data_IF_726893188478
#
_entry.id   IF_726893188478
#
_cell.length_a   1.000
_cell.length_b   1.000
_cell.length_c   1.000
_cell.angle_alpha   90.00
_cell.angle_beta   90.00
_cell.angle_gamma   90.00
#
_symmetry.space_group_name_H-M   'P 1'
#
loop_
_entity.id
_entity.type
_entity.pdbx_description
1 polymer ?
#
# COMPACT_ATOMS: atom_id res chain seq x y z
N UNK A 1 22.58 -12.12 11.75
CA UNK A 1 21.43 -12.29 12.05
C UNK A 1 20.39 -12.32 10.98
N UNK A 2 19.89 -13.66 10.54
CA UNK A 2 18.92 -13.23 9.46
C UNK A 2 17.25 -13.04 10.08
N UNK A 3 17.02 -11.87 9.28
CA UNK A 3 15.56 -10.93 9.66
C UNK A 3 14.94 -11.93 9.65
N UNK A 4 13.32 -11.76 10.67
CA UNK A 4 12.34 -12.59 10.58
C UNK A 4 11.56 -12.70 8.58
N UNK A 5 11.63 -13.46 8.46
CA UNK A 5 10.51 -13.64 7.34
C UNK A 5 8.96 -13.95 7.33
N UNK A 6 8.34 -13.13 8.52
CA UNK A 6 7.36 -12.44 8.70
C UNK A 6 6.79 -11.10 8.64
N UNK A 7 5.71 -11.47 7.81
CA UNK A 7 5.19 -9.95 7.63
C UNK A 7 4.03 -9.59 7.83
N UNK A 8 3.48 -8.55 8.68
CA UNK A 8 2.10 -8.47 9.10
C UNK A 8 1.72 -7.38 8.35
N UNK A 9 0.44 -7.04 7.54
CA UNK A 9 -0.50 -5.95 7.12
C UNK A 9 -1.53 -5.71 7.81
N UNK A 10 -1.74 -4.90 8.44
CA UNK A 10 -2.88 -4.13 9.47
C UNK A 10 -3.58 -3.28 8.92
N UNK A 11 -4.60 -3.83 7.84
CA UNK A 11 -5.47 -2.79 6.93
C UNK A 11 -6.76 -2.55 7.49
N UNK A 12 -7.55 -1.48 6.81
CA UNK A 12 -8.76 -0.85 7.76
C UNK A 12 -10.27 -2.28 7.30
N UNK A 13 -10.06 -3.13 6.18
CA UNK A 13 -10.74 -4.49 5.91
C UNK A 13 -10.52 -5.54 6.71
N UNK A 14 -9.30 -5.83 6.48
CA UNK A 14 -8.57 -7.28 7.08
C UNK A 14 -7.14 -7.20 7.64
N UNK A 15 -6.88 -8.29 8.34
CA UNK A 15 -5.39 -8.20 8.64
C UNK A 15 -5.03 -9.22 8.01
N UNK A 16 -3.75 -9.41 7.37
CA UNK A 16 -2.92 -10.57 6.63
C UNK A 16 -1.52 -10.63 7.40
N UNK A 17 -1.25 -11.90 7.34
CA UNK A 17 -0.07 -11.95 7.99
C UNK A 17 0.40 -13.46 6.80
N UNK A 18 1.66 -12.82 6.69
CA UNK A 18 2.36 -13.98 5.74
C UNK A 18 3.45 -14.54 6.20
N UNK A 19 3.76 -15.68 6.22
CA UNK A 19 5.18 -16.51 6.43
C UNK A 19 6.45 -16.54 5.60
N UNK A 20 7.10 -16.46 5.12
CA UNK A 20 7.88 -16.86 4.01
C UNK A 20 9.05 -18.10 4.38
N UNK A 21 9.19 -19.00 3.84
CA UNK A 21 10.36 -20.28 4.09
C UNK A 21 11.26 -20.01 2.62
N UNK A 22 12.46 -20.32 3.03
CA UNK A 22 13.30 -21.12 1.37
C UNK A 22 13.25 -22.42 1.86
N UNK A 23 12.78 -22.67 0.18
CA UNK A 23 13.10 -24.06 -0.22
C UNK A 23 13.46 -24.14 -1.52
N UNK A 24 14.80 -24.78 -1.97
CA UNK A 24 15.34 -25.03 -2.78
C UNK A 24 16.27 -23.67 -3.52
N UNK A 25 16.24 -23.06 -2.71
CA UNK A 25 17.00 -21.60 -2.81
C UNK A 25 15.60 -20.15 -3.51
N UNK A 26 14.68 -21.13 -3.38
CA UNK A 26 13.85 -20.00 -3.79
C UNK A 26 13.04 -19.30 -2.88
N UNK A 27 12.29 -18.62 -2.38
CA UNK A 27 11.32 -18.24 -1.69
C UNK A 27 9.79 -18.38 -1.72
N UNK A 28 9.17 -19.08 -0.62
CA UNK A 28 8.07 -19.62 -1.18
C UNK A 28 6.97 -19.02 0.01
N UNK A 29 5.51 -18.41 0.22
CA UNK A 29 4.52 -18.85 1.24
C UNK A 29 4.24 -19.93 1.91
N UNK A 30 5.16 -19.99 3.56
CA UNK A 30 5.33 -21.44 4.00
C UNK A 30 3.44 -20.99 4.55
N UNK A 31 2.98 -20.09 4.65
CA UNK A 31 1.85 -20.06 6.03
C UNK A 31 1.23 -18.77 5.54
N UNK A 32 0.13 -18.29 5.22
CA UNK A 32 -0.91 -17.16 4.89
C UNK A 32 -1.90 -17.17 6.05
N UNK A 33 -2.30 -15.99 6.39
CA UNK A 33 -3.86 -15.99 6.83
C UNK A 33 -4.37 -14.71 6.49
N UNK A 34 -5.78 -14.36 6.33
CA UNK A 34 -6.21 -13.22 6.04
C UNK A 34 -7.53 -13.33 6.91
N UNK A 35 -7.72 -12.04 7.53
CA UNK A 35 -8.82 -12.01 8.84
C UNK A 35 -9.50 -10.98 8.61
N UNK A 36 -10.80 -10.54 9.05
CA UNK A 36 -11.72 -9.16 9.06
C UNK A 36 -10.81 -8.37 9.80
N UNK A 37 -10.86 -7.20 10.19
CA UNK A 37 -10.57 -6.34 10.79
C UNK A 37 -11.60 -5.47 11.40
N UNK A 38 -11.60 -5.76 12.91
CA UNK A 38 -12.98 -5.35 13.47
C UNK A 38 -13.21 -4.12 13.66
N UNK A 39 -14.34 -3.90 13.21
CA UNK A 39 -15.14 -2.52 13.32
C UNK A 39 -15.03 -1.31 14.93
N UNK A 40 -14.12 -0.35 14.17
CA UNK A 40 -13.52 0.51 15.44
C UNK A 40 -11.92 0.23 15.41
N UNK A 41 -11.09 -0.98 15.12
CA UNK A 41 -10.00 -1.44 15.19
C UNK A 41 -9.21 -0.67 14.57
N UNK A 42 -9.50 0.10 13.64
CA UNK A 42 -8.40 1.09 12.23
C UNK A 42 -9.89 2.33 12.57
N UNK A 43 -9.55 3.61 12.48
CA UNK A 43 -10.56 4.66 11.85
C UNK A 43 -9.80 5.44 11.06
N UNK A 44 -9.70 5.65 9.97
CA UNK A 44 -8.87 6.52 8.57
C UNK A 44 -8.09 6.39 9.22
N UNK A 45 -7.04 5.05 8.93
CA UNK A 45 -5.96 4.37 9.13
C UNK A 45 -4.83 4.63 10.32
N UNK A 46 -5.55 5.15 11.31
CA UNK A 46 -5.02 4.88 12.95
C UNK A 46 -6.06 3.70 13.39
N UNK A 47 -5.17 3.42 14.55
CA UNK A 47 -5.32 2.46 15.80
C UNK A 47 -6.73 3.44 16.26
N UNK A 48 -7.72 2.97 16.16
CA UNK A 48 -8.95 2.89 17.21
C UNK A 48 -9.51 2.77 18.56
N UNK A 49 -8.91 1.27 18.57
CA UNK A 49 -8.65 0.83 19.98
C UNK A 49 -7.75 -0.26 19.94
N UNK A 50 -6.67 -0.42 20.67
CA UNK A 50 -5.76 -1.33 20.73
C UNK A 50 -6.24 -2.89 21.11
N UNK A 51 -7.71 -3.04 22.24
CA UNK A 51 -8.06 -3.74 22.54
C UNK A 51 -8.48 -4.56 22.03
N UNK A 52 -9.16 -4.19 20.99
CA UNK A 52 -9.93 -4.42 19.46
C UNK A 52 -9.19 -4.95 18.24
N UNK A 53 -8.25 -4.66 18.13
CA UNK A 53 -7.42 -4.78 17.01
C UNK A 53 -6.29 -5.97 17.51
N UNK A 54 -6.13 -5.42 18.38
CA UNK A 54 -4.92 -6.81 19.17
C UNK A 54 -5.66 -8.13 19.08
N UNK A 55 -6.43 -8.88 19.32
CA UNK A 55 -6.94 -10.03 19.27
C UNK A 55 -7.59 -10.41 17.72
N UNK A 56 -7.92 -9.60 16.90
CA UNK A 56 -7.62 -9.97 15.52
C UNK A 56 -6.14 -10.36 14.61
N UNK A 57 -5.35 -9.25 15.38
CA UNK A 57 -4.05 -9.58 14.94
C UNK A 57 -3.36 -11.05 15.50
N UNK A 58 -4.39 -11.18 17.07
CA UNK A 58 -3.23 -12.73 17.55
C UNK A 58 -4.15 -13.65 16.39
N UNK A 59 -5.44 -13.76 16.04
CA UNK A 59 -6.27 -14.51 14.98
C UNK A 59 -5.79 -15.39 14.36
N UNK A 60 -5.29 -14.27 13.45
CA UNK A 60 -4.56 -14.00 12.32
C UNK A 60 -3.55 -15.14 12.17
N UNK A 61 -2.47 -14.69 13.47
CA UNK A 61 -1.43 -15.74 13.67
C UNK A 61 -1.64 -17.46 13.70
N UNK A 62 -2.94 -17.48 14.46
CA UNK A 62 -3.54 -18.44 15.14
C UNK A 62 -4.13 -19.31 13.66
N UNK A 63 -4.74 -18.73 13.19
CA UNK A 63 -5.32 -18.96 12.10
C UNK A 63 -4.04 -19.63 10.72
N UNK A 64 -2.98 -18.82 10.59
CA UNK A 64 -2.12 -19.36 9.60
C UNK A 64 -0.91 -20.41 10.36
N UNK A 65 -1.37 -20.79 11.80
CA UNK A 65 -0.52 -21.50 12.26
C UNK A 65 0.81 -20.96 12.24
N UNK A 66 0.97 -19.44 12.48
CA UNK A 66 2.58 -18.81 12.31
C UNK A 66 2.99 -19.01 13.94
N UNK A 67 4.08 -19.51 14.52
CA UNK A 67 4.49 -19.47 15.60
C UNK A 67 5.53 -18.48 16.44
N UNK A 68 6.03 -17.74 14.80
CA UNK A 68 7.32 -16.39 14.85
C UNK A 68 6.29 -15.49 15.30
N UNK A 69 6.42 -14.96 16.28
CA UNK A 69 5.76 -13.69 16.56
C UNK A 69 6.84 -12.03 16.65
N UNK A 70 7.54 -12.41 15.96
CA UNK A 70 8.95 -11.38 14.91
C UNK A 70 8.22 -10.84 14.15
N UNK A 71 8.16 -10.07 13.33
CA UNK A 71 7.43 -9.22 12.06
C UNK A 71 8.03 -8.20 11.94
N UNK A 72 8.26 -7.95 10.49
CA UNK A 72 7.94 -6.99 9.55
C UNK A 72 6.74 -6.37 9.56
N UNK A 73 6.28 -5.27 9.69
CA UNK A 73 4.64 -4.66 9.66
C UNK A 73 5.07 -2.69 9.12
N UNK A 74 4.24 -2.52 8.50
CA UNK A 74 4.08 -1.24 8.25
C UNK A 74 2.84 -0.05 8.39
N UNK A 75 3.12 0.91 8.87
CA UNK A 75 1.98 2.04 8.74
C UNK A 75 1.87 2.26 7.36
N UNK A 76 0.33 2.48 7.26
CA UNK A 76 -0.40 3.36 6.11
C UNK A 76 -1.47 4.12 6.38
N UNK A 77 -1.73 5.24 5.29
CA UNK A 77 -3.01 5.63 5.27
C UNK A 77 -2.22 7.54 5.02
N UNK A 78 -2.85 8.42 5.39
CA UNK A 78 -3.54 9.86 5.08
C UNK A 78 -2.11 10.55 5.87
N UNK A 79 -1.48 10.01 7.21
CA UNK A 79 -1.33 10.41 8.23
C UNK A 79 0.66 9.96 8.10
N UNK A 80 0.51 9.30 7.19
CA UNK A 80 2.00 8.64 7.05
C UNK A 80 2.79 9.88 5.44
N UNK A 81 3.67 10.56 5.68
CA UNK A 81 4.58 10.79 4.46
C UNK A 81 5.36 10.16 3.96
N UNK A 82 5.56 9.86 2.80
CA UNK A 82 6.93 9.69 2.00
C UNK A 82 7.01 10.71 1.19
N UNK A 83 8.38 11.38 1.05
CA UNK A 83 9.02 12.32 0.01
C UNK A 83 10.37 12.06 0.09
N UNK A 84 10.87 12.26 -1.34
CA UNK A 84 11.87 12.97 -1.35
C UNK A 84 12.25 14.44 -1.68
N UNK A 85 13.12 15.41 -1.34
CA UNK A 85 13.61 16.55 -0.63
C UNK A 85 14.72 16.37 -0.83
N UNK A 86 15.24 18.38 -1.57
CA UNK A 86 16.68 18.38 -2.14
C UNK A 86 17.42 19.39 -0.95
N UNK A 87 18.24 18.88 0.19
CA UNK A 87 18.56 20.19 0.77
C UNK A 87 20.07 20.38 0.52
N UNK A 88 20.43 21.74 1.16
CA UNK A 88 22.37 22.36 1.01
C UNK A 88 23.07 20.61 1.46
N UNK A 89 24.43 20.66 1.24
CA UNK A 89 25.10 20.00 1.88
C UNK A 89 25.06 20.04 3.86
N UNK A 90 25.30 19.85 4.58
CA UNK A 90 25.58 19.67 5.26
C UNK A 90 26.00 18.76 6.97
N UNK A 91 26.24 18.90 7.84
CA UNK A 91 26.78 17.92 8.63
C UNK A 91 26.13 17.15 8.93
N UNK A 92 25.58 15.81 9.25
CA UNK A 92 25.15 14.71 9.30
C UNK A 92 23.66 14.92 10.44
N UNK A 93 24.11 15.61 11.52
CA UNK A 93 23.19 16.07 12.84
C UNK A 93 22.31 17.16 12.61
N UNK A 94 23.11 18.22 11.74
CA UNK A 94 22.07 19.50 10.82
C UNK A 94 21.45 18.61 10.47
N UNK A 95 21.96 18.11 9.31
CA UNK A 95 20.90 17.51 8.22
C UNK A 95 19.59 16.55 8.73
N UNK A 96 19.60 16.12 9.90
CA UNK A 96 18.58 15.34 10.57
C UNK A 96 17.65 16.55 10.98
N UNK A 97 18.17 17.42 11.55
CA UNK A 97 17.35 19.08 12.13
C UNK A 97 16.46 19.06 11.19
N UNK A 98 17.37 19.46 9.72
CA UNK A 98 16.32 19.80 8.81
C UNK A 98 15.67 18.90 8.10
N UNK A 99 16.05 17.65 8.26
CA UNK A 99 14.93 16.97 7.49
C UNK A 99 13.50 17.06 8.56
N UNK A 100 13.71 17.08 9.95
CA UNK A 100 12.78 17.18 10.74
C UNK A 100 11.70 18.28 10.53
N UNK A 101 12.67 19.28 10.36
CA UNK A 101 11.97 20.83 10.22
C UNK A 101 10.93 20.75 9.00
N UNK A 102 11.89 20.35 7.94
CA UNK A 102 11.07 19.90 6.82
C UNK A 102 9.51 19.20 6.62
N UNK A 103 9.91 18.24 7.36
CA UNK A 103 9.22 16.82 7.04
C UNK A 103 8.11 17.56 8.30
N UNK A 104 7.80 18.15 9.06
CA UNK A 104 6.45 18.52 9.99
C UNK A 104 5.97 19.89 9.10
N UNK A 105 6.49 20.45 7.78
CA UNK A 105 5.59 21.29 6.70
C UNK A 105 4.29 20.10 6.16
N UNK A 106 4.37 18.70 6.07
CA UNK A 106 3.87 17.91 5.49
C UNK A 106 2.94 17.74 6.00
N UNK A 107 3.22 17.42 7.47
CA UNK A 107 1.94 16.74 8.41
C UNK A 107 0.87 17.34 8.48
N UNK A 108 -0.11 16.59 8.88
CA UNK A 108 -1.66 17.43 9.32
C UNK A 108 -0.91 18.45 9.96
N UNK A 109 -1.47 19.70 10.36
CA UNK A 109 -1.70 20.99 10.88
C UNK A 109 -1.83 20.74 12.45
N UNK A 110 -1.15 20.56 13.71
CA UNK A 110 -1.15 20.42 14.98
C UNK A 110 -0.11 19.41 15.55
N UNK A 111 0.42 18.59 14.15
CA UNK A 111 1.25 17.48 14.44
C UNK A 111 2.58 18.14 15.46
N UNK A 112 2.93 18.22 16.78
CA UNK A 112 3.38 18.28 17.41
C UNK A 112 4.76 17.52 17.45
N UNK A 113 4.77 16.45 17.83
CA UNK A 113 5.37 15.24 17.32
C UNK A 113 5.16 14.43 16.40
N UNK A 114 6.25 14.36 15.66
CA UNK A 114 6.62 13.50 14.90
C UNK A 114 7.75 13.01 14.97
N UNK A 115 7.08 11.19 14.37
CA UNK A 115 8.55 10.13 14.12
C UNK A 115 8.88 10.42 12.87
N UNK A 116 10.27 10.42 12.52
CA UNK A 116 11.13 10.86 11.59
C UNK A 116 11.77 9.84 11.50
N UNK A 117 12.17 9.09 10.31
CA UNK A 117 13.19 8.74 9.63
C UNK A 117 14.06 9.00 8.06
N UNK A 118 15.15 9.10 7.46
CA UNK A 118 15.43 9.41 6.51
C UNK A 118 16.83 8.72 6.40
N UNK A 119 16.76 9.08 5.02
CA UNK A 119 17.91 8.13 3.88
C UNK A 119 18.47 9.15 3.15
N UNK A 120 19.79 9.12 3.01
CA UNK A 120 19.94 10.00 2.08
C UNK A 120 20.51 9.35 0.87
N UNK A 121 20.08 9.82 -0.35
CA UNK A 121 19.93 8.41 -1.60
C UNK A 121 21.29 9.23 -2.44
N UNK A 122 21.36 10.72 -2.06
CA UNK A 122 23.21 10.75 -3.51
C UNK A 122 23.50 12.30 -3.01
N UNK A 123 24.41 12.61 -2.98
CA UNK A 123 25.24 14.43 -3.48
C UNK A 123 25.25 14.87 -4.59
N UNK A 124 24.70 15.93 -4.75
CA UNK A 124 24.78 16.03 -6.26
C UNK A 124 25.40 17.18 -6.20
N UNK A 125 26.52 17.87 -7.06
CA UNK A 125 26.95 19.04 -7.21
C UNK A 125 26.12 20.01 -8.26
N UNK A 126 26.05 21.29 -7.58
CA UNK A 126 25.09 22.20 -8.46
C UNK A 126 25.89 23.40 -8.58
N UNK A 127 26.93 23.35 -9.97
CA UNK A 127 27.76 24.36 -9.77
C UNK A 127 29.15 24.40 -8.98
N UNK A 128 28.89 25.47 -7.78
CA UNK A 128 29.38 25.42 -6.61
C UNK A 128 29.52 25.14 -5.10
N UNK A 129 27.83 25.00 -5.46
CA UNK A 129 27.57 24.37 -3.81
C UNK A 129 26.79 22.45 -4.07
N UNK A 130 27.12 21.58 -3.00
CA UNK A 130 26.64 20.14 -2.70
C UNK A 130 25.75 20.55 -2.30
N UNK A 131 24.46 19.77 -3.17
CA UNK A 131 23.21 19.67 -2.37
C UNK A 131 23.10 18.00 -2.28
N UNK A 132 22.18 17.46 -1.35
CA UNK A 132 21.83 16.34 -0.56
C UNK A 132 20.48 15.79 -1.05
N UNK A 133 19.79 14.89 -1.93
CA UNK A 133 18.55 14.53 -2.03
C UNK A 133 18.72 13.12 -0.90
N UNK A 134 17.51 13.72 -0.30
CA UNK A 134 17.16 12.79 0.93
C UNK A 134 15.91 12.49 0.85
N UNK A 135 14.72 10.91 0.96
CA UNK A 135 13.85 10.44 1.18
C UNK A 135 13.57 10.24 2.45
N UNK A 136 12.72 10.94 2.96
CA UNK A 136 12.23 10.95 4.31
C UNK A 136 10.84 10.28 4.51
N UNK A 137 10.58 9.34 5.74
CA UNK A 137 9.32 9.49 5.81
C UNK A 137 8.65 10.08 7.54
N UNK A 138 7.89 10.39 7.66
CA UNK A 138 7.42 11.07 8.61
C UNK A 138 5.79 10.32 8.77
N UNK A 139 5.25 10.19 10.40
CA UNK A 139 4.11 10.20 10.93
C UNK A 139 3.91 10.83 12.06
N UNK A 140 2.76 11.06 12.77
CA UNK A 140 2.54 11.39 13.66
C UNK A 140 2.60 10.42 14.51
N UNK A 141 3.16 11.29 15.73
CA UNK A 141 4.02 9.90 17.30
C UNK A 141 2.82 8.91 17.59
N UNK A 142 1.70 9.79 17.74
CA UNK A 142 0.18 9.19 18.20
C UNK A 142 -0.14 7.75 17.38
N UNK A 143 0.31 7.76 16.03
CA UNK A 143 -0.12 6.33 14.79
C UNK A 143 0.79 5.79 15.39
N UNK A 144 1.92 6.25 15.39
CA UNK A 144 3.16 4.85 15.97
C UNK A 144 2.74 3.86 17.44
N UNK A 145 2.44 5.19 18.01
CA UNK A 145 2.32 4.75 19.63
C UNK A 145 0.77 3.76 19.72
N UNK A 146 -0.29 4.08 19.20
CA UNK A 146 -1.37 3.43 19.06
C UNK A 146 -1.20 2.14 18.37
N UNK A 147 -0.37 2.28 17.37
CA UNK A 147 -0.16 1.20 15.92
C UNK A 147 0.78 0.09 17.30
N UNK A 148 1.83 0.56 17.83
CA UNK A 148 2.80 -0.47 18.88
C UNK A 148 2.79 -1.15 19.84
N UNK A 149 0.92 -0.12 20.50
CA UNK A 149 0.15 -0.79 21.64
C UNK A 149 -0.64 -1.69 21.07
N UNK A 150 -1.35 -1.80 20.06
CA UNK A 150 -1.64 -2.71 19.21
C UNK A 150 -0.88 -4.55 19.10
N UNK A 151 0.05 -4.07 18.65
CA UNK A 151 0.93 -5.48 18.71
C UNK A 151 1.33 -5.99 20.07
N UNK A 152 1.57 -4.73 20.73
CA UNK A 152 1.60 -5.14 22.04
C UNK A 152 0.22 -6.44 23.09
N UNK A 153 -0.83 -5.90 22.49
CA UNK A 153 -2.15 -6.96 22.70
C UNK A 153 -2.00 -8.17 22.05
N UNK A 154 -1.66 -8.02 21.03
CA UNK A 154 -1.37 -9.35 20.32
C UNK A 154 -0.41 -10.23 20.72
N UNK A 155 0.30 -9.79 21.23
CA UNK A 155 1.85 -10.42 21.76
C UNK A 155 2.75 -10.53 20.36
N UNK A 156 2.72 -9.16 19.71
CA UNK A 156 3.56 -9.12 18.35
C UNK A 156 4.57 -8.15 18.78
N UNK A 157 6.15 -8.83 18.01
CA UNK A 157 6.84 -7.29 18.37
C UNK A 157 7.60 -7.14 16.84
N UNK A 158 7.26 -5.48 16.70
CA UNK A 158 7.66 -5.53 15.63
C UNK A 158 9.34 -5.41 15.35
N UNK A 159 10.00 -6.04 14.70
CA UNK A 159 11.56 -5.96 14.12
C UNK A 159 12.22 -4.69 13.13
N UNK A 160 10.98 -4.34 12.62
CA UNK A 160 11.13 -3.35 11.90
C UNK A 160 9.44 -2.69 11.34
N UNK A 161 9.14 -1.55 11.67
CA UNK A 161 7.81 -0.81 11.56
C UNK A 161 8.45 0.26 9.88
N UNK A 162 8.23 -0.19 8.59
CA UNK A 162 8.46 0.70 8.11
C UNK A 162 6.74 1.30 7.26
N UNK A 163 6.84 2.06 6.24
CA UNK A 163 5.83 2.64 5.18
C UNK A 163 5.05 1.40 3.97
N UNK A 164 3.86 1.11 3.90
CA UNK A 164 3.31 0.45 2.92
C UNK A 164 3.92 0.56 1.06
N UNK A 165 4.47 1.12 1.18
CA UNK A 165 5.36 2.10 -0.17
C UNK A 165 6.54 1.22 -0.26
N UNK A 166 6.97 0.95 0.96
CA UNK A 166 8.55 0.58 1.07
C UNK A 166 8.40 -1.36 0.30
N UNK A 167 7.65 -1.85 1.26
CA UNK A 167 6.98 -2.89 0.98
C UNK A 167 6.71 -3.61 -0.22
N UNK A 168 5.63 -2.72 -0.99
CA UNK A 168 5.13 -3.13 -2.47
C UNK A 168 6.87 -2.96 -3.26
N UNK A 169 7.19 -1.82 -3.40
CA UNK A 169 8.10 -1.56 -4.26
C UNK A 169 9.37 -2.79 -3.99
N UNK A 170 9.65 -3.16 -2.48
CA UNK A 170 10.34 -4.67 -2.67
C UNK A 170 10.06 -5.51 -3.40
N UNK A 171 8.52 -5.83 -3.26
CA UNK A 171 7.97 -7.15 -4.36
C UNK A 171 7.95 -6.71 -5.57
N UNK A 172 7.81 -5.59 -6.11
CA UNK A 172 7.49 -5.58 -7.89
C UNK A 172 9.08 -4.40 -8.16
N UNK A 173 10.16 -4.81 -7.38
CA UNK A 173 11.38 -4.27 -7.69
C UNK A 173 11.89 -4.84 -9.23
N UNK A 174 12.09 -5.93 -9.19
CA UNK A 174 12.31 -6.59 -10.63
C UNK A 174 11.83 -5.87 -11.70
N UNK A 175 10.34 -5.49 -11.70
CA UNK A 175 9.68 -5.02 -12.78
C UNK A 175 9.47 -3.06 -12.48
N UNK A 176 10.50 -2.24 -11.82
CA UNK A 176 10.65 -1.11 -11.91
C UNK A 176 12.02 -0.75 -12.38
N UNK A 177 13.29 -2.07 -12.55
CA UNK A 177 14.62 -1.76 -13.19
C UNK A 177 15.01 -1.25 -14.05
N UNK A 178 13.86 -1.56 -15.09
CA UNK A 178 14.08 -0.34 -16.47
C UNK A 178 13.15 0.28 -16.49
N UNK A 179 13.05 1.46 -15.85
CA UNK A 179 11.97 2.85 -16.36
C UNK A 179 10.81 2.71 -14.80
N UNK A 180 10.16 3.55 -15.33
CA UNK A 180 8.89 3.66 -14.43
C UNK A 180 7.89 2.90 -14.26
N UNK A 181 7.32 2.51 -13.31
CA UNK A 181 6.18 1.76 -13.11
C UNK A 181 4.93 2.49 -11.94
N UNK A 182 4.26 2.58 -12.10
CA UNK A 182 3.12 2.80 -11.07
C UNK A 182 2.51 1.66 -10.32
N UNK A 183 2.95 1.88 -9.24
CA UNK A 183 2.14 0.85 -8.35
C UNK A 183 0.69 1.52 -7.56
N UNK A 184 -0.58 0.95 -7.73
CA UNK A 184 -1.38 1.27 -7.19
C UNK A 184 -2.21 0.42 -6.39
N UNK A 185 -2.17 0.60 -4.77
CA UNK A 185 -2.45 -0.31 -3.79
C UNK A 185 -3.82 0.10 -3.43
N UNK A 186 -5.21 -0.63 -3.99
CA UNK A 186 -6.18 -0.26 -3.87
C UNK A 186 -6.91 -0.98 -2.55
N UNK A 187 -6.90 -0.60 -1.41
CA UNK A 187 -7.86 -0.70 -0.31
C UNK A 187 -8.51 -0.91 0.22
N UNK A 188 -9.18 -0.52 1.21
CA UNK A 188 -10.86 -0.36 1.47
C UNK A 188 -11.25 1.12 1.75
N UNK A 189 -10.38 1.75 2.67
CA UNK A 189 -10.37 3.26 3.01
C UNK A 189 -9.35 4.16 2.51
N UNK A 190 -8.51 3.94 1.88
CA UNK A 190 -7.56 4.56 1.36
C UNK A 190 -6.97 3.53 0.07
N UNK A 191 -6.49 4.77 -0.96
CA UNK A 191 -5.71 4.01 -2.11
C UNK A 191 -3.96 4.71 -1.77
N UNK A 192 -3.08 4.01 -2.46
CA UNK A 192 -1.68 4.38 -2.45
C UNK A 192 -1.46 4.38 -4.09
N UNK A 193 -0.36 5.51 -4.07
CA UNK A 193 -0.31 5.76 -5.47
C UNK A 193 1.25 5.39 -5.43
N UNK A 194 1.98 4.97 -6.19
CA UNK A 194 3.86 4.87 -6.14
C UNK A 194 3.85 5.25 -7.25
N UNK A 195 4.99 5.88 -7.99
CA UNK A 195 6.14 6.02 -8.77
C UNK A 195 7.39 5.26 -8.38
N UNK A 196 7.50 4.30 -9.13
CA UNK A 196 9.01 3.70 -9.20
C UNK A 196 9.90 3.55 -10.02
N UNK A 197 11.13 4.27 -10.31
CA UNK A 197 11.69 4.51 -11.36
C UNK A 197 12.86 3.84 -11.61
N UNK A 198 13.64 3.13 -11.69
CA UNK A 198 14.71 2.52 -12.07
C UNK A 198 15.07 1.92 -10.12
N UNK A 199 14.04 1.20 -9.78
CA UNK A 199 14.07 0.81 -8.45
C UNK A 199 14.19 1.77 -7.31
N UNK A 200 14.12 3.26 -7.77
CA UNK A 200 13.78 4.39 -6.79
C UNK A 200 12.35 4.96 -6.42
N UNK A 201 11.82 5.26 -5.67
CA UNK A 201 10.35 5.34 -5.22
C UNK A 201 10.52 7.34 -5.06
N UNK A 202 9.73 7.43 -6.21
CA UNK A 202 10.13 9.35 -6.96
C UNK A 202 8.65 9.24 -6.69
N UNK A 203 7.51 8.95 -6.35
CA UNK A 203 6.44 9.53 -5.49
C UNK A 203 5.62 8.41 -4.98
N UNK A 204 5.00 8.55 -3.31
CA UNK A 204 4.17 8.46 -2.44
C UNK A 204 2.99 9.08 -2.20
N UNK A 205 1.64 8.59 -2.62
CA UNK A 205 0.96 9.62 -2.28
C UNK A 205 -0.65 8.82 -1.78
N UNK A 206 -0.99 9.05 -0.82
CA UNK A 206 -2.34 8.30 -0.29
C UNK A 206 -3.39 8.87 -0.44
N UNK A 207 -4.57 8.44 -1.01
CA UNK A 207 -5.57 9.27 -1.16
C UNK A 207 -6.73 8.69 -0.54
N UNK A 208 -8.40 9.36 -0.33
CA UNK A 208 -9.33 8.76 0.79
C UNK A 208 -10.36 8.20 -0.25
N UNK A 209 -9.65 7.58 -1.20
CA UNK A 209 -10.96 6.87 -2.32
C UNK A 209 -10.38 5.68 -2.86
N UNK A 210 -11.42 4.57 -2.21
CA UNK A 210 -11.13 3.06 -2.14
C UNK A 210 -12.55 2.48 -2.17
N UNK A 211 -11.56 0.73 -1.54
CA UNK A 211 -13.35 0.20 -1.54
C UNK A 211 -14.63 0.48 -1.22
N UNK A 212 -14.13 0.99 0.12
CA UNK A 212 -15.65 1.16 0.67
C UNK A 212 -16.06 2.59 0.43
N UNK A 213 -15.83 3.31 -0.84
CA UNK A 213 -15.98 4.63 -1.86
C UNK A 213 -17.20 3.93 -2.69
N UNK A 214 -16.61 2.86 -3.22
CA UNK A 214 -17.54 1.79 -3.92
C UNK A 214 -18.25 1.49 -3.39
N UNK A 215 -18.07 0.86 -2.00
CA UNK A 215 -19.27 0.29 -1.69
C UNK A 215 -20.29 1.09 -1.60
N UNK A 216 -20.26 2.26 -0.85
CA UNK A 216 -21.14 2.94 -0.75
C UNK A 216 -21.71 4.27 -1.67
N UNK A 217 -21.08 4.11 -2.86
CA UNK A 217 -22.28 4.15 -4.40
C UNK A 217 -22.64 3.10 -4.68
N UNK A 218 -22.50 2.06 -4.67
CA UNK A 218 -23.84 0.96 -4.73
C UNK A 218 -25.07 1.32 -3.69
N UNK A 219 -24.38 1.26 -2.56
CA UNK A 219 -25.42 0.93 -1.26
C UNK A 219 -26.48 2.29 -1.39
N UNK A 220 -26.19 3.60 -2.05
CA UNK A 220 -26.19 4.56 -2.33
C UNK A 220 -27.34 4.53 -3.74
N UNK A 221 -26.60 3.74 -4.63
CA UNK A 221 -28.01 3.42 -5.98
C UNK A 221 -28.83 2.83 -6.12
N UNK A 222 -28.32 1.29 -5.34
CA UNK A 222 -29.32 0.59 -4.89
C UNK A 222 -30.21 0.22 -3.57
N UNK A 223 -30.09 1.33 -3.11
CA UNK A 223 -30.89 1.28 -1.70
C UNK A 223 -30.39 0.11 -0.99
N UNK A 224 -29.15 -0.23 -0.47
CA UNK A 224 -28.85 -1.91 -0.37
C UNK A 224 -28.12 -1.12 1.70
N UNK A 225 -28.12 -1.97 2.44
CA UNK A 225 -27.75 -1.58 3.62
C UNK A 225 -25.92 -2.10 3.35
N UNK A 226 -24.96 -1.23 3.70
CA UNK A 226 -23.48 -1.36 3.65
C UNK A 226 -23.03 -2.97 3.32
N UNK A 227 -23.22 -3.82 4.24
CA UNK A 227 -22.87 -5.40 4.09
C UNK A 227 -23.60 -5.79 2.72
N UNK A 228 -24.65 -5.68 2.40
CA UNK A 228 -25.32 -6.23 1.61
C UNK A 228 -24.43 -5.11 0.16
N UNK A 229 -24.21 -4.54 -0.26
CA UNK A 229 -23.61 -3.52 -1.40
C UNK A 229 -22.14 -4.12 -0.83
N UNK A 230 -21.56 -4.36 0.04
CA UNK A 230 -20.33 -4.79 -0.31
C UNK A 230 -20.59 -6.36 -1.23
N UNK A 231 -21.08 -6.91 -0.59
CA UNK A 231 -21.20 -8.59 -0.98
C UNK A 231 -22.01 -8.21 -2.94
N UNK A 232 -22.77 -7.39 -2.71
CA UNK A 232 -22.70 -7.08 -4.39
C UNK A 232 -22.03 -6.78 -5.29
N UNK A 233 -20.80 -5.59 -4.56
CA UNK A 233 -19.98 -5.34 -5.04
C UNK A 233 -18.87 -6.40 -5.41
N UNK A 234 -18.66 -7.13 -4.49
CA UNK A 234 -17.77 -8.49 -4.36
C UNK A 234 -17.98 -9.64 -5.71
N UNK A 235 -19.35 -9.60 -5.44
CA UNK A 235 -19.57 -11.13 -6.42
C UNK A 235 -20.10 -10.68 -7.99
N UNK A 236 -20.68 -9.13 -8.09
CA UNK A 236 -21.00 -8.70 -9.06
C UNK A 236 -20.57 -7.22 -10.22
N UNK A 237 -19.53 -6.83 -9.24
CA UNK A 237 -18.74 -5.93 -9.65
C UNK A 237 -17.95 -6.02 -10.59
N UNK A 238 -18.51 -5.05 -11.91
CA UNK A 238 -17.23 -4.99 -13.11
C UNK A 238 -17.26 -3.80 -13.22
N UNK A 239 -15.05 -3.35 -13.64
CA UNK A 239 -14.78 -2.07 -14.19
C UNK A 239 -15.26 -1.82 -15.59
N UNK A 240 -16.07 -1.29 -15.86
CA UNK A 240 -16.34 -1.33 -17.43
C UNK A 240 -16.42 0.12 -17.85
N UNK A 241 -15.96 0.71 -19.00
CA UNK A 241 -16.26 2.47 -19.19
C UNK A 241 -17.47 2.31 -19.86
N UNK A 242 -17.96 1.46 -20.23
CA UNK A 242 -19.47 1.88 -20.56
C UNK A 242 -20.68 0.33 -20.21
N UNK A 243 -21.25 0.53 -19.21
CA UNK A 243 -21.93 -0.74 -17.99
C UNK A 243 -23.17 -0.69 -18.92
N UNK A 244 -23.30 0.03 -20.25
CA UNK A 244 -24.76 -0.52 -20.95
C UNK A 244 -24.33 -1.89 -21.82
N UNK A 245 -22.99 -1.94 -21.69
CA UNK A 245 -22.42 -3.71 -22.64
C UNK A 245 -22.55 -4.85 -21.48
N UNK A 246 -22.80 -4.23 -20.77
CA UNK A 246 -23.34 -5.92 -19.38
C UNK A 246 -24.51 -6.48 -19.95
N UNK A 247 -24.55 -7.55 -20.06
CA UNK A 247 -25.80 -8.39 -20.37
C UNK A 247 -26.88 -9.06 -18.68
N UNK A 248 -26.08 -8.07 -18.19
CA UNK A 248 -26.50 -8.57 -16.60
C UNK A 248 -27.11 -7.04 -15.75
N UNK A 249 -28.64 -6.67 -15.92
CA UNK A 249 -28.64 -5.89 -15.49
C UNK A 249 -28.20 -5.67 -14.05
N UNK A 250 -27.63 -6.14 -13.09
CA UNK A 250 -27.37 -5.99 -11.90
C UNK A 250 -26.29 -5.31 -11.93
N UNK A 251 -25.25 -6.50 -12.67
CA UNK A 251 -23.74 -5.77 -12.80
C UNK A 251 -23.63 -4.71 -13.87
N UNK A 252 -24.49 -3.98 -14.36
CA UNK A 252 -24.57 -2.79 -15.15
C UNK A 252 -24.99 -1.68 -14.16
N UNK A 253 -25.41 -1.97 -13.33
CA UNK A 253 -26.61 -0.79 -12.13
C UNK A 253 -25.48 -0.49 -11.33
N UNK A 254 -24.35 -1.89 -11.04
CA UNK A 254 -23.04 -1.68 -10.00
C UNK A 254 -22.24 -1.20 -10.91
N UNK A 255 -21.86 -1.07 -11.92
CA UNK A 255 -20.84 -0.50 -12.47
C UNK A 255 -21.15 1.25 -12.86
N UNK A 256 -22.14 1.22 -12.94
CA UNK A 256 -22.88 2.37 -12.92
C UNK A 256 -22.70 3.01 -11.54
N UNK A 257 -22.55 2.53 -10.69
CA UNK A 257 -22.44 3.11 -9.50
C UNK A 257 -20.72 3.47 -8.99
N UNK A 258 -19.86 2.27 -9.85
CA UNK A 258 -18.27 2.38 -9.04
C UNK A 258 -17.30 2.84 -10.05
N UNK A 259 -18.22 2.99 -11.12
CA UNK A 259 -16.96 3.40 -12.27
C UNK A 259 -16.55 4.97 -12.29
N UNK A 260 -17.93 6.00 -11.36
CA UNK A 260 -17.67 6.97 -11.01
C UNK A 260 -16.46 7.28 -10.67
N UNK A 261 -16.30 6.58 -9.34
CA UNK A 261 -15.55 6.20 -8.02
C UNK A 261 -14.30 6.07 -8.54
N UNK A 262 -14.29 4.95 -9.41
CA UNK A 262 -12.68 4.58 -9.99
C UNK A 262 -12.24 5.72 -10.50
N UNK A 263 -13.02 6.53 -11.00
CA UNK A 263 -12.52 7.84 -12.46
C UNK A 263 -11.46 9.12 -10.94
N UNK A 264 -12.13 8.48 -10.13
CA UNK A 264 -11.42 9.87 -8.87
C UNK A 264 -10.10 9.23 -8.93
N UNK A 265 -9.85 7.81 -8.53
CA UNK A 265 -8.21 7.01 -8.39
C UNK A 265 -8.03 7.36 -9.34
N UNK A 266 -8.64 7.24 -10.49
CA UNK A 266 -7.83 7.42 -12.28
C UNK A 266 -7.20 8.68 -12.21
N UNK A 267 -7.77 9.83 -11.88
CA UNK A 267 -7.45 11.18 -11.93
C UNK A 267 -6.64 11.36 -10.91
N UNK A 268 -5.99 10.95 -9.72
CA UNK A 268 -4.96 10.92 -8.90
C UNK A 268 -3.75 10.21 -9.85
N UNK A 269 -4.25 8.98 -10.13
CA UNK A 269 -2.97 8.48 -11.08
C UNK A 269 -2.33 9.02 -12.02
N UNK A 270 -3.03 9.86 -12.55
CA UNK A 270 -2.82 10.59 -13.69
C UNK A 270 -2.22 11.99 -13.83
N UNK A 271 -2.58 12.46 -12.32
CA UNK A 271 -1.74 13.68 -11.70
C UNK A 271 -0.43 12.96 -10.76
N UNK A 272 0.01 11.69 -10.37
CA UNK A 272 0.98 11.22 -10.21
C UNK A 272 2.21 11.04 -11.69
N UNK A 273 1.37 10.66 -12.63
CA UNK A 273 2.22 10.76 -13.52
C UNK A 273 2.82 11.81 -14.70
N UNK A 274 1.55 13.14 -14.65
CA UNK A 274 2.00 13.93 -14.90
C UNK A 274 2.96 14.82 -13.88
N UNK A 275 3.02 14.42 -12.43
CA UNK A 275 4.22 15.29 -11.95
C UNK A 275 5.47 14.33 -11.90
N UNK A 276 5.71 12.99 -12.45
CA UNK A 276 6.50 12.01 -12.42
C UNK A 276 7.58 12.86 -13.82
N UNK A 277 6.83 12.98 -14.91
CA UNK A 277 6.87 13.45 -16.57
C UNK A 277 7.05 14.94 -16.07
N UNK A 278 7.03 15.54 -14.89
CA UNK A 278 7.33 16.89 -15.36
C UNK A 278 8.84 16.87 -14.67
N UNK A 279 9.10 16.08 -13.81
CA UNK A 279 10.62 15.66 -13.30
C UNK A 279 11.83 14.96 -13.72
N UNK A 280 11.21 13.92 -14.81
CA UNK A 280 12.23 12.84 -15.78
C UNK A 280 11.32 13.03 -16.62
N UNK A 281 11.50 14.02 -17.54
CA UNK A 281 11.34 14.19 -18.87
C UNK A 281 11.96 12.84 -19.79
N UNK A 282 11.16 12.49 -20.62
CA UNK A 282 11.23 11.50 -21.37
C UNK A 282 11.49 9.81 -20.80
N UNK A 283 11.16 10.13 -19.89
CA UNK A 283 11.25 8.41 -19.04
C UNK A 283 9.79 7.76 -19.04
N UNK A 284 9.63 6.70 -19.64
CA UNK A 284 8.14 6.71 -19.99
C UNK A 284 7.65 5.83 -18.82
N UNK A 285 6.22 5.66 -18.38
CA UNK A 285 5.29 4.92 -17.71
C UNK A 285 5.11 3.71 -17.85
N UNK A 286 6.01 2.40 -18.03
CA UNK A 286 5.85 1.32 -18.96
C UNK A 286 4.52 0.91 -18.47
N UNK A 287 4.15 0.44 -17.15
CA UNK A 287 2.90 0.02 -16.63
C UNK A 287 2.21 0.58 -15.47
N UNK A 288 1.26 -0.37 -15.03
CA UNK A 288 0.64 -0.03 -13.54
C UNK A 288 0.19 -1.57 -13.23
N UNK A 289 0.80 -1.06 -12.02
CA UNK A 289 0.01 -2.84 -11.35
C UNK A 289 -0.72 -2.51 -10.45
N UNK A 290 -1.80 -2.96 -10.47
CA UNK A 290 -2.99 -2.96 -8.88
C UNK A 290 -2.50 -3.98 -8.25
N UNK A 291 -2.57 -3.70 -6.76
CA UNK A 291 -2.87 -4.15 -6.01
C UNK A 291 -3.69 -3.91 -4.74
N UNK A 292 -3.78 -5.14 -3.74
CA UNK A 292 -5.06 -4.35 -2.66
C UNK A 292 -6.26 -5.13 -2.98
N UNK A 293 -7.29 -5.14 -1.77
CA UNK A 293 -8.21 -6.15 -1.96
C UNK A 293 -9.26 -5.42 -3.17
N UNK A 294 -9.32 -4.36 -3.60
CA UNK A 294 -10.37 -3.29 -4.36
C UNK A 294 -9.40 -4.21 -5.85
N UNK A 295 -8.15 -4.47 -6.83
CA UNK A 295 -7.72 -5.01 -7.32
C UNK A 295 -8.36 -5.99 -7.90
N UNK A 296 -9.40 -7.12 -6.90
CA UNK A 296 -9.91 -7.89 -7.77
C UNK A 296 -11.19 -7.64 -8.57
N UNK A 297 -11.57 -6.45 -8.47
CA UNK A 297 -12.68 -6.03 -9.00
C UNK A 297 -12.43 -6.24 -10.51
N UNK A 298 -13.54 -7.12 -10.95
CA UNK A 298 -13.36 -7.74 -12.64
C UNK A 298 -13.20 -6.50 -13.61
N UNK A 299 -12.44 -6.62 -15.01
CA UNK A 299 -11.85 -5.77 -15.59
C UNK A 299 -11.29 -4.47 -15.00
N UNK A 300 -10.81 -4.58 -14.09
CA UNK A 300 -10.05 -3.52 -13.28
C UNK A 300 -9.14 -2.93 -13.72
N UNK A 301 -8.07 -3.93 -14.25
CA UNK A 301 -6.89 -3.63 -14.94
C UNK A 301 -7.14 -3.25 -16.41
N UNK A 302 -7.76 -3.46 -17.37
CA UNK A 302 -8.34 -3.36 -18.62
C UNK A 302 -8.92 -1.76 -18.41
N UNK A 303 -9.79 -1.69 -17.45
CA UNK A 303 -10.61 0.28 -17.36
C UNK A 303 -9.28 0.85 -17.11
N UNK A 304 -7.74 0.72 -16.74
CA UNK A 304 -6.87 1.46 -16.23
C UNK A 304 -5.97 1.84 -16.83
N UNK A 305 -6.16 0.66 -17.78
CA UNK A 305 -5.29 0.49 -19.36
C UNK A 305 -5.81 1.46 -20.12
N UNK A 306 -7.15 1.77 -20.16
CA UNK A 306 -8.27 2.40 -21.71
C UNK A 306 -8.00 3.72 -21.00
N UNK A 307 -8.17 3.66 -19.69
CA UNK A 307 -8.45 5.31 -19.24
C UNK A 307 -6.95 6.33 -19.07
N UNK A 308 -5.69 5.33 -18.98
CA UNK A 308 -4.24 5.74 -18.64
C UNK A 308 -3.44 5.77 -19.92
N UNK A 309 -4.22 4.52 -21.37
CA UNK A 309 -3.19 4.62 -22.02
C UNK A 309 -1.72 3.85 -22.14
N UNK A 310 -1.93 3.21 -20.95
CA UNK A 310 -0.70 2.74 -20.17
C UNK A 310 -1.19 1.44 -19.98
N UNK A 311 -0.55 0.32 -20.61
CA UNK A 311 -0.66 -0.91 -19.64
C UNK A 311 -0.72 -1.31 -18.39
N UNK A 312 -2.03 -2.11 -18.09
CA UNK A 312 -1.93 -2.00 -16.56
C UNK A 312 -2.22 -3.42 -16.30
N UNK A 313 -2.02 -3.85 -15.15
CA UNK A 313 -2.39 -5.68 -14.37
C UNK A 313 -2.41 -5.71 -13.08
N UNK A 314 -2.92 -6.59 -13.03
CA UNK A 314 -3.19 -6.90 -11.20
C UNK A 314 -1.99 -7.63 -11.09
N UNK A 315 -1.47 -7.16 -9.91
CA UNK A 315 -0.09 -7.58 -9.24
C UNK A 315 -0.50 -9.09 -8.79
N UNK A 316 0.79 -9.81 -9.35
CA UNK A 316 0.37 -11.20 -9.12
C UNK A 316 1.55 -11.34 -8.19
N UNK A 317 1.46 -11.75 -7.02
CA UNK A 317 2.94 -12.15 -5.54
C UNK A 317 3.29 -13.23 -5.70
N UNK A 318 2.26 -14.25 -6.40
CA UNK A 318 2.45 -15.39 -6.38
C UNK A 318 3.57 -16.03 -7.88
N UNK A 319 3.72 -14.93 -8.73
CA UNK A 319 5.47 -15.10 -9.67
C UNK A 319 6.32 -14.35 -8.74
N UNK A 320 6.36 -13.99 -8.01
CA UNK A 320 7.14 -13.15 -7.35
C UNK A 320 8.03 -14.20 -6.34
N UNK A 321 6.85 -14.51 -5.40
CA UNK A 321 6.81 -15.95 -4.38
C UNK A 321 6.15 -16.72 -4.56
N UNK A 322 6.81 -18.09 -4.84
CA UNK A 322 5.67 -19.38 -5.05
C UNK A 322 4.56 -19.70 -3.74
N UNK A 323 3.45 -20.16 -4.24
CA UNK A 323 2.45 -20.01 -3.05
C UNK A 323 1.40 -20.99 -3.61
N UNK A 324 2.12 -22.03 -3.20
CA UNK A 324 1.65 -23.43 -3.80
C UNK A 324 0.04 -23.86 -2.63
N UNK A 325 -0.89 -23.85 -3.70
CA UNK A 325 -2.07 -24.63 -3.28
C UNK A 325 -3.10 -23.20 -2.32
N UNK A 326 -2.36 -21.73 -2.48
CA UNK A 326 -3.28 -20.60 -2.31
C UNK A 326 -4.14 -20.61 -3.78
N UNK A 327 -5.41 -19.82 -3.48
CA UNK A 327 -6.25 -19.11 -4.49
C UNK A 327 -5.86 -18.14 -4.92
N UNK A 328 -5.58 -17.87 -6.27
CA UNK A 328 -4.83 -16.99 -6.85
C UNK A 328 -5.49 -15.62 -6.39
N UNK A 329 -6.57 -15.44 -6.37
CA UNK A 329 -7.30 -14.12 -5.60
C UNK A 329 -6.55 -13.63 -5.09
N UNK A 330 -6.16 -14.16 -3.96
CA UNK A 330 -5.21 -13.96 -2.97
C UNK A 330 -3.95 -13.05 -2.87
N UNK A 331 -3.64 -13.16 -4.47
CA UNK A 331 -2.39 -12.49 -5.02
C UNK A 331 -2.44 -11.14 -4.61
N UNK A 332 -3.27 -10.47 -5.00
CA UNK A 332 -3.23 -8.85 -4.62
C UNK A 332 -3.40 -8.75 -3.64
N UNK A 333 -3.96 -9.41 -2.65
CA UNK A 333 -4.38 -9.12 -1.04
C UNK A 333 -2.99 -9.11 -0.57
N UNK A 334 -2.28 -10.46 -0.77
CA UNK A 334 -1.30 -10.28 0.04
C UNK A 334 -0.15 -9.59 -0.20
N UNK A 335 -0.32 -8.91 -1.15
CA UNK A 335 0.97 -8.26 -2.09
C UNK A 335 1.90 -7.24 -0.63
N UNK A 336 1.46 -6.43 0.11
CA UNK A 336 1.90 -5.73 1.38
C UNK A 336 2.84 -6.64 2.26
N UNK A 337 1.53 -7.66 2.77
CA UNK A 337 2.57 -9.03 3.40
C UNK A 337 3.48 -9.39 3.41
N UNK A 338 3.22 -9.49 1.86
CA UNK A 338 4.35 -10.53 1.24
C UNK A 338 5.81 -10.08 1.00
N UNK A 339 5.63 -8.67 0.71
CA UNK A 339 7.01 -7.22 0.52
C UNK A 339 7.20 -6.76 2.01
N UNK A 340 6.88 -7.09 3.06
CA UNK A 340 6.96 -7.17 4.43
C UNK A 340 7.81 -7.95 4.71
N UNK A 341 7.86 -9.26 4.28
CA UNK A 341 8.20 -10.57 4.70
C UNK A 341 9.49 -10.71 4.42
N UNK A 342 9.42 -10.07 2.83
CA UNK A 342 10.92 -10.49 2.03
C UNK A 342 11.99 -9.21 2.93
N UNK A 343 11.64 -8.35 3.39
CA UNK A 343 12.33 -7.32 3.92
C UNK A 343 13.84 -8.18 4.96
N UNK A 344 13.26 -9.43 5.43
CA UNK A 344 13.96 -10.23 6.77
C UNK A 344 14.82 -11.45 5.54
N UNK A 345 14.55 -11.04 4.26
CA UNK A 345 15.47 -11.90 3.18
C UNK A 345 16.52 -11.55 2.31
N UNK A 346 16.80 -9.70 2.51
CA UNK A 346 17.23 -8.85 1.97
C UNK A 346 19.18 -9.06 2.88
N UNK A 347 19.52 -9.28 4.12
CA UNK A 347 19.95 -9.91 5.43
C UNK A 347 21.03 -10.89 4.74
#
# INVERSE_FOLDING_TARGET
>A
MAGTLVGLDVGSHSVKVVELARAGGRLRIARSAVVPTPPGGLVEGAVGDPKVLGPAIRRAFDQAGIRNRRVNTALSGRAVVVREIRLPAMPDEELAQAVRFEAERYLPAGSKDAAVDFQVLERVQEGQTTRVDVLFVAARRELVDGFTSALQEAGVTPEVLEVTSFALMRLFQEEAKEGAVVLADLGADSSEILVVHKGRLRLARTIPVAGNSLTRAVAGLLGLEPSAAQAAKEEKGVAVSNPASLHDPTSARIADAIVPVLGDILTEVRRSVDYFYSRWAGEPVRKVILTGGTARLQNIAALFADELNVPAEVGDTFRVVSADGLDSSLAPVLATATGLALRGAEG
#
